data_IF_636200944628
#
_entry.id   IF_636200944628
#
_cell.length_a   1.000
_cell.length_b   1.000
_cell.length_c   1.000
_cell.angle_alpha   90.00
_cell.angle_beta   90.00
_cell.angle_gamma   90.00
#
_symmetry.space_group_name_H-M   'P 1'
#
loop_
_entity.id
_entity.type
_entity.pdbx_description
1 polymer ?
#
# COMPACT_ATOMS: atom_id res chain seq x y z
N UNK A 1 1.35 -12.26 6.93
CA UNK A 1 2.02 -12.08 5.89
C UNK A 1 3.03 -14.04 5.96
N UNK A 2 2.97 -14.71 5.77
CA UNK A 2 3.63 -15.83 5.50
C UNK A 2 5.27 -15.34 4.77
N UNK A 3 6.22 -15.93 5.47
CA UNK A 3 7.49 -16.10 4.63
C UNK A 3 7.62 -16.39 3.38
N UNK A 4 6.96 -17.36 2.93
CA UNK A 4 7.26 -17.09 1.05
C UNK A 4 6.51 -15.93 0.61
N UNK A 5 5.12 -15.62 1.34
CA UNK A 5 4.73 -14.21 0.89
C UNK A 5 5.56 -12.81 0.67
N UNK A 6 6.26 -12.91 1.87
CA UNK A 6 7.39 -11.80 2.03
C UNK A 6 8.65 -12.07 1.25
N UNK A 7 9.34 -12.83 0.89
CA UNK A 7 10.31 -13.70 -0.41
C UNK A 7 9.42 -13.02 -1.68
N UNK A 8 8.58 -13.32 -2.12
CA UNK A 8 7.75 -13.34 -3.34
C UNK A 8 7.88 -11.66 -3.30
N UNK A 9 7.53 -10.87 -2.22
CA UNK A 9 7.20 -9.29 -2.44
C UNK A 9 8.93 -9.13 -2.64
N UNK A 10 9.30 -9.15 -1.73
CA UNK A 10 11.19 -8.83 -1.83
C UNK A 10 11.70 -9.21 -3.22
N UNK A 11 11.32 -10.52 -3.99
CA UNK A 11 11.86 -10.65 -5.07
C UNK A 11 11.54 -9.92 -6.02
N UNK A 12 10.09 -8.98 -5.98
CA UNK A 12 9.25 -8.26 -7.20
C UNK A 12 10.01 -6.87 -6.73
N UNK A 13 10.18 -6.45 -5.48
CA UNK A 13 10.98 -5.01 -5.37
C UNK A 13 12.37 -4.95 -5.75
N UNK A 14 13.61 -6.13 -5.37
CA UNK A 14 14.89 -6.76 -6.51
C UNK A 14 14.67 -6.58 -7.70
N UNK A 15 13.51 -7.05 -8.41
CA UNK A 15 13.21 -6.93 -9.82
C UNK A 15 13.26 -5.94 -9.86
N UNK A 16 12.01 -5.02 -9.64
CA UNK A 16 11.51 -3.63 -9.81
C UNK A 16 12.79 -2.47 -9.73
N UNK A 17 13.29 -2.63 -8.86
CA UNK A 17 14.34 -1.61 -8.70
C UNK A 17 15.82 -1.80 -9.88
N UNK A 18 16.31 -2.86 -10.13
CA UNK A 18 16.53 -3.38 -11.14
C UNK A 18 16.27 -2.47 -12.66
N UNK A 19 15.03 -3.00 -12.92
CA UNK A 19 14.18 -2.39 -14.22
C UNK A 19 14.13 -1.16 -14.23
N UNK A 20 13.86 -0.47 -13.50
CA UNK A 20 13.94 1.08 -13.17
C UNK A 20 15.46 1.74 -13.57
N UNK A 21 16.50 0.83 -13.60
CA UNK A 21 17.93 1.67 -14.25
C UNK A 21 17.62 1.74 -15.90
N UNK A 22 16.67 1.02 -16.62
CA UNK A 22 16.74 0.91 -18.21
C UNK A 22 15.43 1.32 -18.40
N UNK A 23 13.93 1.13 -17.69
CA UNK A 23 13.05 1.33 -17.86
C UNK A 23 12.80 3.49 -17.82
N UNK A 24 11.59 4.07 -18.61
CA UNK A 24 11.40 5.40 -18.48
C UNK A 24 10.75 5.82 -17.00
N UNK A 25 12.10 7.00 -16.78
CA UNK A 25 11.50 6.92 -15.41
C UNK A 25 10.15 7.16 -14.29
N UNK A 26 9.38 7.56 -15.37
CA UNK A 26 7.99 7.09 -14.64
C UNK A 26 7.64 6.08 -14.15
N UNK A 27 7.72 4.89 -14.71
CA UNK A 27 7.53 4.02 -14.73
C UNK A 27 8.07 3.51 -13.55
N UNK A 28 8.87 3.84 -12.69
CA UNK A 28 9.57 3.75 -11.18
C UNK A 28 7.89 3.49 -10.51
N UNK A 29 7.42 4.60 -10.05
CA UNK A 29 6.18 5.25 -9.31
C UNK A 29 5.19 4.18 -9.71
N UNK A 30 5.09 3.35 -10.96
CA UNK A 30 3.97 2.53 -11.13
C UNK A 30 4.27 0.84 -10.42
N UNK A 31 5.34 0.77 -10.66
CA UNK A 31 6.10 -0.69 -10.15
C UNK A 31 6.23 -0.37 -8.22
N UNK A 32 6.32 0.64 -7.77
CA UNK A 32 5.93 1.15 -6.38
C UNK A 32 4.34 1.12 -5.82
N UNK A 33 3.56 1.27 -6.89
CA UNK A 33 2.21 1.48 -6.24
C UNK A 33 1.64 -0.12 -6.76
N UNK A 34 2.73 -1.05 -7.59
CA UNK A 34 2.54 -2.82 -7.79
C UNK A 34 2.90 -2.94 -6.42
N UNK A 35 3.34 -3.61 -6.19
CA UNK A 35 4.24 -3.67 -4.78
C UNK A 35 3.52 -3.46 -3.44
N UNK A 36 3.34 -2.06 -3.17
CA UNK A 36 2.04 -1.54 -2.78
C UNK A 36 0.71 -2.84 -3.08
N UNK A 37 0.29 -2.53 -3.85
CA UNK A 37 -0.77 -3.64 -4.23
C UNK A 37 -0.71 -5.28 -2.92
N UNK A 38 0.21 -5.43 -4.25
CA UNK A 38 0.39 -6.82 -3.70
C UNK A 38 0.75 -6.98 -1.68
N UNK A 39 1.13 -6.44 -1.68
CA UNK A 39 1.95 -5.91 -0.05
C UNK A 39 0.47 -5.92 0.89
N UNK A 40 -0.58 -5.61 0.19
CA UNK A 40 -2.24 -4.97 1.03
C UNK A 40 -2.96 -6.44 0.50
N UNK A 41 -3.04 -6.93 -0.51
CA UNK A 41 -3.31 -8.33 -0.72
C UNK A 41 -3.04 -9.45 0.18
N UNK A 42 -1.47 -9.43 0.27
CA UNK A 42 -0.94 -10.24 1.47
C UNK A 42 -1.60 -9.65 2.99
N UNK A 43 -1.59 -8.63 3.33
CA UNK A 43 -1.97 -8.07 4.54
C UNK A 43 -3.84 -8.91 4.72
N UNK A 44 -4.72 -8.55 3.64
CA UNK A 44 -5.79 -8.82 3.41
C UNK A 44 -6.12 -10.41 3.21
N UNK A 45 -4.79 -11.43 3.63
CA UNK A 45 -5.16 -12.68 3.73
C UNK A 45 -4.90 -13.10 5.32
N UNK A 46 -4.32 -12.52 5.71
CA UNK A 46 -4.54 -12.46 7.18
C UNK A 46 -4.94 -11.50 8.07
N UNK A 47 -5.40 -11.68 9.55
CA UNK A 47 -6.22 -11.48 10.29
C UNK A 47 -5.67 -9.84 10.88
N UNK A 48 -4.83 -9.78 10.76
CA UNK A 48 -3.73 -8.10 11.90
C UNK A 48 -4.71 -7.24 10.98
N UNK A 49 -5.46 -6.68 10.38
CA UNK A 49 -5.97 -5.66 9.83
C UNK A 49 -6.82 -4.99 10.45
N UNK A 50 -6.40 -4.01 11.66
CA UNK A 50 -6.87 -3.00 12.49
C UNK A 50 -7.98 -2.01 11.32
N UNK A 51 -7.93 -2.16 10.01
CA UNK A 51 -9.05 -1.37 9.60
C UNK A 51 -9.20 -2.47 7.90
N UNK A 52 -9.83 -3.67 8.20
CA UNK A 52 -10.07 -4.40 6.77
C UNK A 52 -10.77 -3.48 6.00
N UNK A 53 -11.68 -3.30 5.93
CA UNK A 53 -12.66 -2.46 4.98
C UNK A 53 -11.62 -1.11 4.23
N UNK A 54 -11.39 -0.38 5.09
CA UNK A 54 -10.38 0.51 4.34
C UNK A 54 -8.61 0.06 3.49
N UNK A 55 -8.86 -1.15 4.03
CA UNK A 55 -7.93 -1.38 3.09
C UNK A 55 -7.92 -2.30 2.02
N UNK A 56 -9.00 -2.90 1.83
CA UNK A 56 -9.83 -3.03 0.44
C UNK A 56 -10.36 -2.43 -0.42
N UNK A 57 -10.50 -1.32 0.06
CA UNK A 57 -11.05 -0.31 -0.75
C UNK A 57 -10.03 0.72 -1.42
N UNK A 58 -8.53 0.78 -0.27
CA UNK A 58 -7.81 1.71 -0.95
C UNK A 58 -6.97 0.33 -2.22
N UNK A 59 -7.10 -0.62 -1.39
CA UNK A 59 -6.29 -1.75 -2.69
C UNK A 59 -7.23 -1.60 -3.91
N UNK A 60 -7.95 -1.95 -4.35
CA UNK A 60 -9.09 -1.75 -4.93
C UNK A 60 -8.94 -0.28 -5.85
N UNK A 61 -8.57 0.54 -5.07
CA UNK A 61 -8.38 2.15 -5.57
C UNK A 61 -6.78 2.45 -6.36
N UNK A 62 -6.37 1.26 -5.75
CA UNK A 62 -4.35 1.21 -6.08
C UNK A 62 -4.46 0.35 -7.43
N UNK A 63 -5.18 -0.36 -7.44
CA UNK A 63 -5.52 -1.89 -8.20
C UNK A 63 -5.96 -1.00 -9.86
N UNK A 64 -6.70 -0.28 -9.57
CA UNK A 64 -7.91 0.81 -10.84
C UNK A 64 -6.72 1.44 -11.23
N UNK A 65 -6.19 2.75 -10.19
CA UNK A 65 -5.79 3.46 -10.73
C UNK A 65 -3.89 3.63 -11.10
N UNK A 66 -3.33 2.17 -10.61
CA UNK A 66 -1.67 2.47 -11.18
C UNK A 66 -1.86 2.41 -12.63
N UNK A 67 -3.15 1.55 -13.02
CA UNK A 67 -2.37 1.50 -15.00
C UNK A 67 -2.58 2.90 -15.49
N UNK A 68 -3.49 3.48 -15.33
CA UNK A 68 -3.51 4.75 -15.29
C UNK A 68 -2.76 5.74 -15.76
N UNK A 69 -1.80 5.25 -15.40
CA UNK A 69 -0.34 5.49 -16.15
C UNK A 69 0.07 5.49 -17.86
N UNK A 70 -0.84 4.81 -18.54
CA UNK A 70 -0.82 4.33 -19.86
C UNK A 70 -2.04 5.41 -20.64
N UNK A 71 -2.81 5.90 -19.87
CA UNK A 71 -3.98 6.97 -20.67
C UNK A 71 -4.32 7.65 -20.06
N UNK A 72 -4.28 8.28 -18.56
CA UNK A 72 -4.87 9.52 -18.22
C UNK A 72 -3.55 9.81 -17.12
N UNK A 73 -2.84 10.45 -17.11
CA UNK A 73 -1.19 10.76 -16.69
C UNK A 73 -1.91 11.60 -15.78
N UNK A 74 -2.25 12.71 -15.98
CA UNK A 74 -2.69 13.41 -15.13
C UNK A 74 -3.58 12.67 -13.89
N UNK A 75 -4.29 12.32 -14.21
CA UNK A 75 -5.21 11.73 -13.11
C UNK A 75 -4.37 10.51 -12.41
N UNK A 76 -3.22 9.81 -12.96
CA UNK A 76 -2.47 8.90 -12.34
C UNK A 76 -1.60 10.06 -11.26
N UNK A 77 -0.92 11.12 -11.72
CA UNK A 77 -0.22 11.51 -10.70
C UNK A 77 -1.05 12.31 -9.83
N UNK A 78 -2.04 12.84 -10.00
CA UNK A 78 -3.12 13.23 -8.50
C UNK A 78 -3.16 12.61 -8.01
N UNK A 79 -3.50 11.03 -8.38
CA UNK A 79 -3.53 10.13 -7.05
C UNK A 79 -2.54 9.41 -6.58
N UNK A 80 -0.81 9.60 -7.57
CA UNK A 80 -0.02 9.57 -5.98
C UNK A 80 0.27 10.26 -5.22
N UNK A 81 -0.31 11.52 -5.78
CA UNK A 81 -0.45 13.02 -4.62
C UNK A 81 -1.16 12.35 -3.46
N UNK A 82 -2.26 11.85 -3.66
CA UNK A 82 -3.67 11.70 -2.52
C UNK A 82 -2.92 10.51 -1.78
N UNK A 83 -2.99 9.32 -2.62
CA UNK A 83 -2.50 8.35 -2.00
C UNK A 83 -1.83 8.21 -0.98
N UNK A 84 -0.49 9.03 -0.89
CA UNK A 84 0.02 9.17 0.81
C UNK A 84 -0.56 9.67 1.23
N UNK A 85 -1.45 10.67 1.13
CA UNK A 85 -2.50 11.51 2.22
C UNK A 85 -3.18 10.01 2.86
N UNK A 86 -4.23 9.41 1.94
CA UNK A 86 -4.91 8.14 2.61
C UNK A 86 -4.17 7.20 3.60
N UNK A 87 -2.84 6.74 3.14
CA UNK A 87 -2.11 6.34 4.10
C UNK A 87 -1.38 6.88 5.42
N UNK A 88 -1.15 8.19 5.49
CA UNK A 88 -1.25 8.65 6.23
C UNK A 88 -2.03 9.02 7.59
N UNK A 89 -3.11 9.19 7.39
CA UNK A 89 -4.80 9.20 7.92
C UNK A 89 -4.43 8.23 8.68
N UNK A 90 -5.27 6.32 7.83
CA UNK A 90 -4.83 5.36 7.98
C UNK A 90 -3.86 5.00 9.25
N UNK A 91 -2.91 5.49 9.12
CA UNK A 91 -1.53 5.79 10.47
C UNK A 91 -2.05 6.48 11.92
N UNK A 92 -2.28 7.31 11.33
CA UNK A 92 -2.84 8.20 12.49
C UNK A 92 -4.27 7.55 13.64
N UNK A 93 -5.13 6.90 12.63
CA UNK A 93 -6.52 6.38 12.95
C UNK A 93 -5.84 5.15 14.16
N UNK A 94 -4.76 4.65 13.04
CA UNK A 94 -4.40 3.13 13.80
C UNK A 94 -3.54 3.48 15.04
N UNK A 95 -3.06 4.91 15.53
CA UNK A 95 -2.26 5.33 16.46
C UNK A 95 -3.29 5.46 17.27
N UNK A 96 -4.52 6.49 17.16
CA UNK A 96 -5.20 6.94 18.34
C UNK A 96 -6.13 5.70 18.92
N UNK A 97 -6.44 4.47 17.85
CA UNK A 97 -6.78 3.30 18.42
C UNK A 97 -6.00 2.51 19.49
N UNK A 98 -4.61 2.58 18.87
CA UNK A 98 -3.60 1.94 20.09
C UNK A 98 -3.50 2.77 21.43
N UNK A 99 -3.70 3.68 21.16
CA UNK A 99 -3.57 4.19 22.61
C UNK A 99 -4.96 4.34 23.42
N UNK A 100 -6.09 4.52 22.66
CA UNK A 100 -7.27 4.01 23.41
C UNK A 100 -7.69 2.86 24.21
N UNK A 101 -6.93 1.74 23.47
CA UNK A 101 -6.91 0.05 23.68
C UNK A 101 -5.73 0.23 25.10
N UNK A 102 -4.27 1.00 25.45
CA UNK A 102 -3.89 0.91 26.42
C UNK A 102 -4.35 1.50 27.15
N UNK A 103 -5.33 2.70 27.65
CA UNK A 103 -6.11 3.33 28.75
C UNK A 103 -6.88 2.48 28.99
N UNK A 104 -7.50 1.88 28.40
CA UNK A 104 -8.81 0.52 29.14
C UNK A 104 -8.64 -0.11 29.78
N UNK A 105 -7.47 -0.80 29.27
CA UNK A 105 -6.20 -1.74 30.03
C UNK A 105 -6.08 -1.17 31.48
N UNK A 106 -5.48 -0.14 31.87
CA UNK A 106 -4.52 0.41 32.63
C UNK A 106 -5.71 0.80 33.81
N UNK A 107 -6.94 0.72 33.49
CA UNK A 107 -8.50 1.64 34.47
C UNK A 107 -8.75 0.35 35.19
N UNK A 108 -8.46 -0.73 34.55
CA UNK A 108 -9.27 -2.37 35.45
C UNK A 108 -7.69 -3.14 36.21
#
# INVERSE_FOLDING_TARGET
>A
MSEDEAYDLLAHLISSAEICTFEPYHYGTFRLLDAASRLMESMLRHESNGNREWLQAFKKEVDEKKVWMMWDRDGYFRFLREAGGKVGQALKERQARSMATAHSRNDR
#
